data_IF_800399306485
#
_entry.id   IF_800399306485
#
_cell.length_a   1.000
_cell.length_b   1.000
_cell.length_c   1.000
_cell.angle_alpha   90.00
_cell.angle_beta   90.00
_cell.angle_gamma   90.00
#
_symmetry.space_group_name_H-M   'P 1'
#
loop_
_entity.id
_entity.type
_entity.pdbx_description
1 polymer ?
#
# COMPACT_ATOMS: atom_id res chain seq x y z
N UNK A 1 -27.97 -7.01 -31.60
CA UNK A 1 -27.26 -7.68 -31.68
C UNK A 1 -26.09 -7.65 -30.31
N UNK A 2 -26.00 -8.36 -29.33
CA UNK A 2 -25.29 -8.12 -28.33
C UNK A 2 -24.07 -8.11 -28.16
N UNK A 3 -23.46 -7.24 -27.69
CA UNK A 3 -21.51 -6.67 -27.40
C UNK A 3 -21.54 -7.42 -26.04
N UNK A 4 -20.73 -8.36 -26.16
CA UNK A 4 -19.79 -8.94 -25.07
C UNK A 4 -18.70 -8.49 -24.58
N UNK A 5 -19.46 -7.71 -23.64
CA UNK A 5 -18.10 -6.98 -22.62
C UNK A 5 -17.22 -8.19 -21.65
N UNK A 6 -16.62 -8.39 -22.74
CA UNK A 6 -15.70 -9.63 -21.78
C UNK A 6 -14.68 -8.47 -21.37
N UNK A 7 -14.52 -9.02 -19.69
CA UNK A 7 -14.51 -8.75 -18.39
C UNK A 7 -12.49 -8.46 -18.66
N UNK A 8 -12.05 -7.19 -19.20
CA UNK A 8 -10.95 -7.15 -19.75
C UNK A 8 -10.07 -7.14 -18.04
N UNK A 9 -10.21 -7.50 -17.18
CA UNK A 9 -9.13 -7.96 -15.89
C UNK A 9 -8.20 -9.17 -16.39
N UNK A 10 -7.06 -8.15 -16.36
CA UNK A 10 -5.44 -8.78 -17.06
C UNK A 10 -4.86 -9.42 -15.27
N UNK A 11 -4.34 -10.13 -15.30
CA UNK A 11 -3.68 -11.27 -14.16
C UNK A 11 -2.06 -11.04 -14.63
N UNK A 12 -1.14 -11.09 -13.40
CA UNK A 12 0.09 -11.12 -13.81
C UNK A 12 0.39 -12.52 -13.74
N UNK A 13 0.84 -13.05 -14.78
CA UNK A 13 2.00 -14.00 -14.85
C UNK A 13 3.68 -13.77 -14.50
N UNK A 14 4.15 -15.08 -14.00
CA UNK A 14 5.75 -14.33 -13.48
C UNK A 14 5.99 -15.97 -14.02
N UNK A 15 7.34 -15.58 -15.27
CA UNK A 15 7.49 -16.51 -15.32
C UNK A 15 9.38 -16.90 -15.17
N UNK A 16 9.85 -18.31 -15.26
CA UNK A 16 10.80 -18.21 -14.78
C UNK A 16 11.87 -19.48 -15.77
N UNK A 17 12.66 -18.15 -16.89
CA UNK A 17 13.26 -19.58 -17.92
C UNK A 17 14.41 -20.66 -17.44
N UNK A 18 14.68 -21.36 -17.88
CA UNK A 18 15.75 -22.45 -17.21
C UNK A 18 17.09 -21.93 -17.02
N UNK A 19 17.70 -20.36 -17.52
CA UNK A 19 18.61 -19.91 -17.31
C UNK A 19 18.32 -19.04 -15.80
N UNK A 20 16.91 -19.37 -15.10
CA UNK A 20 16.98 -18.61 -13.92
C UNK A 20 16.93 -17.19 -14.13
N UNK A 21 16.25 -16.40 -15.15
CA UNK A 21 16.30 -15.22 -15.83
C UNK A 21 14.39 -15.40 -15.48
N UNK A 22 14.04 -14.24 -14.61
CA UNK A 22 12.21 -14.01 -14.20
C UNK A 22 12.07 -13.31 -14.75
N UNK A 23 11.19 -13.12 -15.92
CA UNK A 23 10.22 -12.20 -16.39
C UNK A 23 8.74 -12.02 -15.62
N UNK A 24 7.40 -11.29 -15.90
CA UNK A 24 6.30 -10.90 -15.85
C UNK A 24 5.43 -10.40 -17.00
N UNK A 25 4.33 -10.88 -17.00
CA UNK A 25 3.51 -10.42 -18.26
C UNK A 25 1.97 -10.43 -17.79
N UNK A 26 1.22 -9.62 -18.52
CA UNK A 26 0.05 -9.48 -17.91
C UNK A 26 -0.70 -10.09 -18.88
N UNK A 27 -1.62 -10.74 -18.53
CA UNK A 27 -2.12 -11.84 -19.56
C UNK A 27 -4.07 -11.89 -19.24
N UNK A 28 -4.88 -11.71 -20.02
CA UNK A 28 -6.28 -12.29 -19.83
C UNK A 28 -6.57 -13.32 -19.27
N UNK A 29 -7.90 -13.83 -18.72
CA UNK A 29 -7.95 -14.92 -18.61
C UNK A 29 -7.43 -16.00 -19.90
N UNK A 30 -8.45 -15.53 -20.88
CA UNK A 30 -8.31 -16.42 -21.99
C UNK A 30 -6.54 -16.73 -22.80
N UNK A 31 -6.02 -15.59 -22.66
CA UNK A 31 -4.51 -15.81 -23.21
C UNK A 31 -3.86 -16.38 -21.73
N UNK A 32 -4.40 -16.87 -20.76
CA UNK A 32 -4.03 -17.55 -19.45
C UNK A 32 -4.05 -18.71 -19.85
N UNK A 33 -5.33 -19.10 -20.26
CA UNK A 33 -5.79 -21.00 -20.59
C UNK A 33 -4.92 -21.26 -22.38
N UNK A 34 -4.83 -20.35 -22.90
CA UNK A 34 -3.86 -20.53 -24.10
C UNK A 34 -2.37 -20.74 -24.09
N UNK A 35 -1.81 -20.15 -22.93
CA UNK A 35 -0.61 -20.60 -22.43
C UNK A 35 -0.36 -21.60 -21.62
N UNK A 36 -1.52 -22.34 -20.87
CA UNK A 36 -1.42 -23.52 -20.48
C UNK A 36 -1.42 -24.83 -20.96
N UNK A 37 -2.28 -24.48 -21.96
CA UNK A 37 -2.79 -25.38 -22.95
C UNK A 37 -1.06 -25.32 -24.30
N UNK A 38 -0.69 -24.45 -24.42
CA UNK A 38 1.00 -24.31 -25.38
C UNK A 38 1.69 -25.13 -24.48
N UNK A 39 2.19 -24.80 -22.79
CA UNK A 39 2.92 -25.38 -22.00
C UNK A 39 2.48 -27.21 -21.20
N UNK A 40 1.49 -27.10 -22.12
CA UNK A 40 1.30 -28.93 -21.61
C UNK A 40 1.41 -29.50 -22.86
N UNK A 41 1.33 -29.10 -24.30
CA UNK A 41 1.87 -29.67 -24.95
C UNK A 41 3.48 -29.39 -25.88
N UNK A 42 4.15 -28.30 -24.94
CA UNK A 42 5.60 -27.88 -25.28
C UNK A 42 5.52 -27.05 -26.55
N UNK A 43 4.42 -26.34 -27.34
CA UNK A 43 4.72 -25.12 -28.22
C UNK A 43 5.30 -24.27 -27.44
N UNK A 44 5.48 -23.18 -28.72
CA UNK A 44 5.58 -21.42 -28.47
C UNK A 44 4.11 -20.95 -28.60
N UNK A 45 3.90 -19.84 -27.20
CA UNK A 45 3.00 -19.20 -27.41
C UNK A 45 3.51 -18.14 -27.54
N UNK A 46 2.29 -17.50 -28.12
CA UNK A 46 2.57 -15.71 -29.31
C UNK A 46 1.08 -15.28 -28.70
N UNK A 47 1.14 -14.00 -28.00
CA UNK A 47 0.03 -13.22 -27.90
C UNK A 47 0.31 -11.91 -28.28
N UNK A 48 -0.87 -10.64 -28.53
CA UNK A 48 -0.43 -9.52 -28.47
C UNK A 48 -0.55 -8.86 -27.11
N UNK A 49 -0.01 -7.79 -26.79
CA UNK A 49 -0.18 -7.75 -25.76
C UNK A 49 -0.07 -5.72 -26.01
N UNK A 50 -0.81 -4.96 -25.78
CA UNK A 50 -1.15 -3.50 -25.97
C UNK A 50 -0.94 -3.33 -27.33
N UNK A 51 0.74 -3.25 -27.80
CA UNK A 51 1.14 -2.94 -29.15
C UNK A 51 1.84 -3.62 -29.63
N UNK A 52 2.63 -4.89 -28.60
CA UNK A 52 3.47 -5.44 -29.04
C UNK A 52 3.49 -7.03 -29.36
N UNK A 53 4.08 -7.75 -29.73
CA UNK A 53 4.15 -9.19 -29.67
C UNK A 53 4.73 -10.15 -28.40
N UNK A 54 4.41 -10.74 -27.85
CA UNK A 54 5.27 -11.17 -26.65
C UNK A 54 5.29 -12.79 -27.13
N UNK A 55 6.20 -13.30 -26.68
CA UNK A 55 6.04 -14.96 -27.42
C UNK A 55 6.97 -15.77 -26.06
N UNK A 56 6.57 -16.48 -26.04
CA UNK A 56 7.21 -17.61 -24.81
C UNK A 56 6.88 -19.03 -25.31
N UNK A 57 8.65 -19.79 -25.41
CA UNK A 57 8.57 -21.19 -25.62
C UNK A 57 8.18 -22.03 -24.51
N UNK A 58 7.26 -22.86 -24.34
CA UNK A 58 7.27 -23.66 -23.57
C UNK A 58 8.31 -24.40 -22.51
N UNK A 59 9.47 -25.19 -23.57
CA UNK A 59 10.68 -25.77 -22.90
C UNK A 59 11.84 -24.65 -22.69
N UNK A 60 11.46 -23.70 -22.71
CA UNK A 60 12.48 -22.96 -22.14
C UNK A 60 12.37 -22.58 -20.32
N UNK A 61 10.81 -23.04 -19.95
CA UNK A 61 10.13 -22.21 -19.15
C UNK A 61 10.65 -23.02 -17.66
N UNK A 62 11.16 -23.06 -16.55
CA UNK A 62 11.33 -23.74 -15.71
C UNK A 62 10.11 -24.15 -15.00
N UNK A 63 9.71 -22.60 -14.49
CA UNK A 63 8.33 -22.38 -13.41
C UNK A 63 7.73 -21.31 -14.13
N UNK A 64 6.61 -21.04 -14.03
CA UNK A 64 5.36 -20.39 -13.92
C UNK A 64 4.35 -20.09 -13.11
N UNK A 65 3.88 -18.70 -12.59
CA UNK A 65 2.86 -18.40 -11.66
C UNK A 65 1.80 -17.75 -11.60
N UNK A 66 0.52 -18.09 -12.18
CA UNK A 66 -0.53 -16.79 -12.77
C UNK A 66 -0.90 -16.29 -11.23
N UNK A 67 -1.22 -14.96 -11.15
CA UNK A 67 -1.60 -14.44 -9.62
C UNK A 67 -3.12 -14.29 -10.30
N UNK A 68 -3.59 -15.27 -10.01
CA UNK A 68 -5.31 -14.59 -10.13
C UNK A 68 -6.14 -15.23 -9.40
N UNK A 69 -7.70 -15.21 -9.00
CA UNK A 69 -8.41 -15.72 -7.83
C UNK A 69 -8.75 -16.96 -7.69
N UNK A 70 -8.15 -17.63 -8.53
CA UNK A 70 -8.69 -19.43 -8.75
C UNK A 70 -7.06 -19.80 -8.48
N UNK A 71 -5.74 -19.37 -8.58
CA UNK A 71 -4.51 -19.90 -8.25
C UNK A 71 -4.52 -20.39 -6.65
N UNK A 72 -4.76 -21.51 -5.90
CA UNK A 72 -4.97 -22.21 -4.95
C UNK A 72 -3.64 -22.24 -4.61
N UNK A 73 -2.66 -21.56 -4.65
CA UNK A 73 -1.62 -21.25 -3.55
C UNK A 73 -2.15 -19.83 -2.49
N UNK A 74 -3.27 -19.93 -2.05
CA UNK A 74 -4.17 -19.33 -1.19
C UNK A 74 -4.37 -21.10 0.22
N UNK A 75 -3.61 -21.83 0.30
CA UNK A 75 -3.63 -22.32 1.49
C UNK A 75 -1.61 -21.17 2.16
N UNK A 76 -2.76 -20.44 2.40
CA UNK A 76 -2.23 -19.34 3.27
C UNK A 76 -2.30 -20.78 4.28
N UNK A 77 -1.83 -21.14 5.58
CA UNK A 77 -1.60 -21.29 6.52
C UNK A 77 -2.56 -20.53 7.26
N UNK A 78 -4.05 -20.48 7.39
CA UNK A 78 -4.79 -19.31 8.13
C UNK A 78 -4.55 -19.61 10.02
N UNK A 79 -3.84 -18.65 9.79
CA UNK A 79 -3.44 -19.13 11.57
C UNK A 79 -4.87 -19.14 12.10
N UNK A 80 -5.24 -20.28 12.76
CA UNK A 80 -7.04 -20.79 13.18
C UNK A 80 -6.87 -19.66 13.93
N UNK A 81 -8.44 -18.33 13.09
CA UNK A 81 -8.56 -16.89 13.85
C UNK A 81 -9.15 -17.42 15.28
N UNK A 82 -8.46 -17.07 15.89
CA UNK A 82 -8.68 -17.31 17.61
C UNK A 82 -9.80 -16.22 17.43
N UNK A 83 -10.68 -16.61 18.74
CA UNK A 83 -12.14 -15.69 18.31
C UNK A 83 -11.77 -14.31 18.20
N UNK A 84 -12.76 -13.43 17.64
CA UNK A 84 -12.59 -12.14 17.79
C UNK A 84 -12.62 -11.00 18.43
N UNK A 85 -11.76 -11.44 19.84
CA UNK A 85 -11.49 -10.66 21.30
C UNK A 85 -10.23 -9.82 21.22
N UNK A 86 -9.11 -10.92 20.01
CA UNK A 86 -7.90 -10.57 20.20
C UNK A 86 -7.90 -8.87 18.91
N UNK A 87 -8.84 -9.29 18.09
CA UNK A 87 -8.46 -8.40 16.64
C UNK A 87 -8.87 -6.48 17.45
N UNK A 88 -10.62 -6.90 18.35
CA UNK A 88 -10.96 -5.36 18.86
C UNK A 88 -10.00 -4.75 19.95
N UNK A 89 -9.55 -5.85 20.78
CA UNK A 89 -8.50 -5.03 21.55
C UNK A 89 -7.11 -4.43 21.22
N UNK A 90 -6.46 -5.11 20.20
CA UNK A 90 -5.71 -4.65 19.48
C UNK A 90 -6.04 -3.10 18.50
N UNK A 91 -7.21 -2.77 17.89
CA UNK A 91 -7.99 -2.18 17.51
C UNK A 91 -8.20 -0.71 17.87
N UNK A 92 -8.61 -1.24 19.34
CA UNK A 92 -8.82 -0.22 20.38
C UNK A 92 -7.54 -0.10 20.75
N UNK A 93 -6.60 -0.45 21.11
CA UNK A 93 -5.02 -0.24 21.22
C UNK A 93 -4.44 0.55 20.38
N UNK A 94 -4.52 0.90 19.28
CA UNK A 94 -3.96 1.22 18.11
C UNK A 94 -4.73 2.84 17.85
N UNK A 95 -6.13 2.78 19.00
CA UNK A 95 -6.59 4.03 18.27
C UNK A 95 -6.51 4.16 19.61
N UNK A 96 -6.41 3.77 20.69
CA UNK A 96 -5.52 4.85 21.96
C UNK A 96 -4.23 5.38 22.04
N UNK A 97 -3.75 5.43 21.12
CA UNK A 97 -2.99 6.24 20.54
C UNK A 97 -2.75 7.93 19.28
N UNK A 98 -3.65 7.49 19.16
CA UNK A 98 -4.11 8.77 18.27
C UNK A 98 -4.23 9.90 19.11
N UNK A 99 -2.79 10.98 18.76
CA UNK A 99 -2.75 12.25 19.34
C UNK A 99 -3.42 13.44 18.80
N UNK A 100 -4.18 14.32 19.21
CA UNK A 100 -4.87 15.36 18.52
C UNK A 100 -3.79 16.32 18.43
N UNK A 101 -3.54 17.35 17.23
CA UNK A 101 -2.15 18.58 17.10
C UNK A 101 -3.28 19.02 16.54
N UNK A 102 -3.05 19.99 17.46
CA UNK A 102 -3.26 21.81 16.46
C UNK A 102 -1.97 22.41 15.88
N UNK A 103 -1.58 22.72 14.81
CA UNK A 103 -0.94 23.07 13.71
C UNK A 103 -1.49 24.92 13.78
N UNK A 104 -0.20 25.71 13.96
CA UNK A 104 -1.08 27.47 13.65
C UNK A 104 0.99 27.36 12.94
N UNK A 105 0.61 28.00 11.36
CA UNK A 105 1.62 28.23 10.88
C UNK A 105 2.00 29.85 10.31
N UNK A 106 3.29 30.38 10.59
CA UNK A 106 3.09 31.39 10.08
C UNK A 106 2.61 32.24 8.63
N UNK A 107 2.63 31.16 7.86
CA UNK A 107 2.00 31.35 6.33
C UNK A 107 0.25 30.92 6.58
N UNK A 108 -0.37 31.78 8.23
CA UNK A 108 -1.58 32.49 8.25
C UNK A 108 -2.69 30.64 8.20
N UNK A 109 -1.98 29.42 8.00
CA UNK A 109 -2.67 28.80 8.60
C UNK A 109 -2.71 27.98 9.61
N UNK A 110 -4.39 27.78 10.26
CA UNK A 110 -4.76 27.26 11.60
C UNK A 110 -5.03 26.24 11.00
N UNK A 111 -5.35 24.42 11.32
CA UNK A 111 -6.21 23.33 11.88
C UNK A 111 -5.79 22.55 12.79
N UNK A 112 -7.00 21.71 12.99
CA UNK A 112 -6.57 20.52 13.87
C UNK A 112 -6.52 19.13 13.20
N UNK A 113 -5.40 17.96 13.41
CA UNK A 113 -5.08 17.15 12.82
C UNK A 113 -4.52 15.86 14.11
N UNK A 114 -4.79 14.53 13.18
CA UNK A 114 -4.73 13.43 14.38
C UNK A 114 -3.53 13.14 13.89
N UNK A 115 -2.45 12.48 14.70
CA UNK A 115 -1.71 11.91 14.56
C UNK A 115 -1.38 10.50 15.40
N UNK A 116 -0.76 9.59 14.60
CA UNK A 116 -0.43 8.03 15.11
C UNK A 116 0.38 7.94 16.71
N UNK A 117 1.16 8.84 16.77
CA UNK A 117 2.16 8.90 17.86
C UNK A 117 2.68 10.71 18.27
N UNK A 118 2.69 11.01 19.37
CA UNK A 118 3.63 12.09 19.84
C UNK A 118 4.73 12.83 19.06
N UNK A 119 4.58 13.55 18.06
CA UNK A 119 5.64 14.16 16.98
C UNK A 119 6.19 15.74 17.51
N UNK A 120 7.59 16.10 17.56
CA UNK A 120 7.59 17.29 17.77
C UNK A 120 8.25 17.83 16.82
N UNK A 121 8.34 17.65 15.36
CA UNK A 121 7.09 18.39 14.43
C UNK A 121 6.81 18.04 13.16
N UNK A 122 6.70 18.72 12.75
CA UNK A 122 5.10 18.80 11.85
C UNK A 122 5.26 19.29 10.66
N UNK A 123 4.76 18.96 9.19
CA UNK A 123 4.61 19.78 8.19
C UNK A 123 3.61 20.74 8.25
N UNK A 124 3.46 21.88 7.84
CA UNK A 124 2.54 22.43 7.14
C UNK A 124 2.08 22.19 6.09
N UNK A 125 0.84 21.75 5.78
CA UNK A 125 0.26 21.01 4.60
C UNK A 125 -0.27 22.22 3.48
N UNK A 126 -0.27 23.27 4.02
CA UNK A 126 -0.37 24.59 2.98
C UNK A 126 1.23 24.72 2.35
N UNK A 127 2.07 25.63 3.49
CA UNK A 127 3.59 26.10 2.80
C UNK A 127 4.44 24.59 2.87
N UNK A 128 4.13 23.97 3.51
CA UNK A 128 5.47 22.82 3.76
C UNK A 128 6.63 23.26 5.13
N UNK A 129 6.12 24.72 5.46
CA UNK A 129 7.20 24.85 6.42
C UNK A 129 6.78 23.71 7.96
N UNK A 130 8.16 23.86 8.43
CA UNK A 130 8.46 22.85 9.58
C UNK A 130 7.68 23.64 10.66
N UNK A 131 7.24 23.20 11.52
CA UNK A 131 6.22 23.88 12.79
C UNK A 131 7.00 23.20 13.94
N UNK A 132 6.57 23.64 15.18
CA UNK A 132 7.69 22.53 15.97
C UNK A 132 6.60 22.60 17.33
N UNK A 133 6.69 21.47 18.27
CA UNK A 133 5.70 21.00 19.30
C UNK A 133 5.82 22.56 19.97
N UNK A 134 5.24 23.31 21.02
CA UNK A 134 5.46 24.13 21.78
C UNK A 134 4.72 23.59 23.35
N UNK A 135 6.16 22.87 23.78
CA UNK A 135 6.52 22.03 25.08
C UNK A 135 5.70 23.32 26.83
N UNK A 136 6.04 24.52 26.50
CA UNK A 136 5.33 25.73 27.14
C UNK A 136 3.78 25.61 27.34
N UNK A 137 3.57 25.37 25.81
CA UNK A 137 2.01 26.02 25.69
C UNK A 137 1.52 24.66 26.30
N UNK A 138 1.61 23.28 25.93
CA UNK A 138 1.54 22.22 25.97
C UNK A 138 0.09 21.91 25.53
N UNK A 139 -0.94 21.68 25.62
CA UNK A 139 -2.57 20.71 25.28
C UNK A 139 -3.19 22.06 25.31
N UNK A 140 -3.72 22.45 24.39
CA UNK A 140 -4.82 23.54 24.20
C UNK A 140 -5.95 22.83 23.45
N UNK A 141 -7.15 23.20 24.25
CA UNK A 141 -8.54 23.02 23.73
C UNK A 141 -8.90 23.27 22.48
N UNK A 142 -9.88 22.51 22.29
CA UNK A 142 -10.09 22.55 20.24
C UNK A 142 -11.55 21.73 20.38
N UNK A 143 -12.13 22.39 19.43
CA UNK A 143 -13.79 21.72 18.72
C UNK A 143 -13.46 20.25 19.01
N UNK A 144 -12.53 19.62 18.67
CA UNK A 144 -11.84 17.98 18.44
C UNK A 144 -11.50 17.72 20.20
N UNK A 145 -11.35 18.25 21.10
CA UNK A 145 -10.96 18.02 22.27
C UNK A 145 -9.42 18.71 22.20
N UNK A 146 -8.58 17.80 23.69
CA UNK A 146 -7.69 18.98 23.96
C UNK A 146 -6.42 18.48 22.71
N UNK A 147 -5.58 19.02 22.10
CA UNK A 147 -4.86 19.04 21.40
C UNK A 147 -3.32 19.72 21.47
N UNK A 148 -2.65 18.86 21.28
CA UNK A 148 -0.54 19.63 21.16
C UNK A 148 -0.64 20.74 20.39
N UNK A 149 -0.40 21.71 20.84
CA UNK A 149 -0.25 22.79 19.57
C UNK A 149 1.51 23.04 18.89
N UNK A 150 1.01 23.11 18.16
CA UNK A 150 2.50 23.35 17.49
C UNK A 150 2.82 24.70 16.40
N UNK A 151 3.54 25.15 15.93
CA UNK A 151 4.02 26.51 15.84
C UNK A 151 5.28 26.90 14.63
N UNK A 152 5.43 27.63 13.88
CA UNK A 152 6.90 28.53 13.55
C UNK A 152 6.73 29.92 13.68
N UNK A 153 5.87 30.59 14.62
CA UNK A 153 5.60 31.81 14.35
C UNK A 153 6.64 32.55 15.42
N UNK A 154 6.96 31.71 16.35
CA UNK A 154 7.80 32.11 17.49
C UNK A 154 9.15 31.13 17.92
N UNK A 155 10.16 31.32 18.33
CA UNK A 155 10.82 30.29 18.88
C UNK A 155 10.86 29.64 19.60
N UNK A 156 10.37 27.83 19.44
CA UNK A 156 9.81 27.21 20.47
C UNK A 156 10.75 26.13 20.99
N UNK A 157 11.35 26.19 22.21
CA UNK A 157 12.40 25.10 22.39
C UNK A 157 12.27 24.04 22.13
N UNK A 158 13.55 23.62 21.90
CA UNK A 158 13.15 22.09 20.97
C UNK A 158 14.37 21.47 22.42
N UNK A 159 13.43 20.47 23.00
CA UNK A 159 14.65 19.38 23.33
C UNK A 159 15.06 18.62 22.44
N UNK A 160 16.55 18.83 22.42
CA UNK A 160 17.36 17.52 21.66
C UNK A 160 17.06 16.50 22.46
N UNK A 161 16.20 15.94 21.80
CA UNK A 161 16.58 14.23 21.82
C UNK A 161 17.85 13.73 21.26
N UNK A 162 19.03 14.12 21.57
CA UNK A 162 20.28 13.90 21.26
C UNK A 162 20.74 12.03 22.01
N UNK A 163 20.96 11.58 20.76
CA UNK A 163 21.46 10.01 20.28
C UNK A 163 20.36 9.22 21.38
#
# INVERSE_FOLDING_TARGET
MYGHRQDDTLYIMTYTLNSGIKGTVPLSNQQIQEWLECYRIGKKFVTEIGKEYFGLHAELVADFKVHNQYSSYQEVIIPIQQPDTGLRELSQAYKSTETLIKVDCKCGTSYVTESPFKRTKWYCTKCREIVFLDNKKGMVDTSRGKAHYMTNKYFVERETTGV
#
